data_IF_808871631819
#
_entry.id   IF_808871631819
#
_cell.length_a   1.000
_cell.length_b   1.000
_cell.length_c   1.000
_cell.angle_alpha   90.00
_cell.angle_beta   90.00
_cell.angle_gamma   90.00
#
_symmetry.space_group_name_H-M   'P 1'
#
loop_
_entity.id
_entity.type
_entity.pdbx_description
1 polymer ?
#
# COMPACT_ATOMS: atom_id res chain seq x y z
N UNK A 1 -10.63 14.20 56.93
CA UNK A 1 -11.11 13.66 55.37
C UNK A 1 -10.27 14.06 54.28
N UNK A 2 -9.54 12.70 53.74
CA UNK A 2 -8.62 12.52 52.54
C UNK A 2 -9.31 12.51 51.14
N UNK A 3 -8.40 13.67 50.48
CA UNK A 3 -8.73 13.91 49.20
C UNK A 3 -7.72 13.47 48.12
N UNK A 4 -8.13 12.32 48.15
CA UNK A 4 -7.67 11.80 46.85
C UNK A 4 -7.90 12.34 45.19
N UNK A 5 -6.60 12.60 44.59
CA UNK A 5 -5.89 12.58 44.15
C UNK A 5 -6.30 12.25 43.01
N UNK A 6 -6.67 11.83 42.19
CA UNK A 6 -7.13 10.74 40.57
C UNK A 6 -6.30 11.51 39.80
N UNK A 7 -5.23 11.70 39.52
CA UNK A 7 -4.01 11.65 37.67
C UNK A 7 -5.07 11.24 36.30
N UNK A 8 -5.77 12.27 35.93
CA UNK A 8 -6.18 12.37 34.65
C UNK A 8 -4.48 11.98 33.75
N UNK A 9 -4.55 10.83 32.90
CA UNK A 9 -3.98 10.45 32.16
C UNK A 9 -3.45 11.50 30.60
N UNK A 10 -3.58 12.04 30.22
CA UNK A 10 -2.91 12.61 29.02
C UNK A 10 -2.81 12.12 28.21
N UNK A 11 -4.80 11.88 27.48
CA UNK A 11 -5.20 11.27 26.68
C UNK A 11 -4.18 11.88 25.37
N UNK A 12 -3.51 11.04 24.68
CA UNK A 12 -3.17 11.41 23.26
C UNK A 12 -3.88 12.31 22.61
N UNK A 13 -3.87 13.55 21.70
CA UNK A 13 -4.09 14.29 20.86
C UNK A 13 -5.65 12.99 19.88
N UNK A 14 -6.61 12.54 20.21
CA UNK A 14 -6.96 12.10 19.35
C UNK A 14 -7.75 12.63 18.01
N UNK A 15 -6.64 12.49 17.42
CA UNK A 15 -7.00 13.28 15.92
C UNK A 15 -8.53 12.60 15.43
N UNK A 16 -9.09 13.39 15.64
CA UNK A 16 -10.33 13.14 14.64
C UNK A 16 -10.56 13.05 13.09
N UNK A 17 -10.04 11.95 12.25
CA UNK A 17 -9.87 12.08 10.98
C UNK A 17 -11.79 12.54 10.19
N UNK A 18 -12.26 13.47 9.93
CA UNK A 18 -13.35 12.99 8.97
C UNK A 18 -13.27 13.22 7.63
N UNK A 19 -14.28 13.08 7.17
CA UNK A 19 -14.37 12.81 5.66
C UNK A 19 -14.38 14.77 4.89
N UNK A 20 -13.95 14.94 4.23
CA UNK A 20 -13.84 16.44 3.73
C UNK A 20 -15.26 16.81 3.22
N UNK A 21 -15.76 17.91 3.62
CA UNK A 21 -17.50 18.02 3.73
C UNK A 21 -17.44 19.99 2.74
N UNK A 22 -15.98 19.97 2.44
CA UNK A 22 -16.04 20.87 1.56
C UNK A 22 -15.87 22.47 2.35
N UNK A 23 -16.40 22.34 3.34
CA UNK A 23 -16.74 24.05 4.38
C UNK A 23 -15.19 24.27 5.03
N UNK A 24 -14.41 23.54 5.00
CA UNK A 24 -13.05 23.72 5.74
C UNK A 24 -12.48 24.92 4.94
N UNK A 25 -13.05 26.19 4.77
CA UNK A 25 -12.41 27.49 3.63
C UNK A 25 -11.43 27.91 4.85
N UNK A 26 -10.08 28.03 4.67
CA UNK A 26 -9.10 28.44 5.81
C UNK A 26 -8.11 29.61 5.20
N UNK A 27 -7.99 29.72 3.84
CA UNK A 27 -7.23 30.91 3.31
C UNK A 27 -7.31 31.49 2.65
N UNK A 28 -7.86 32.48 2.36
CA UNK A 28 -7.93 33.67 1.38
C UNK A 28 -7.30 34.11 0.49
N UNK A 29 -6.65 33.13 0.19
CA UNK A 29 -6.04 33.04 -1.21
C UNK A 29 -6.03 31.72 -1.93
N UNK A 30 -6.48 32.12 -3.05
CA UNK A 30 -6.77 30.89 -4.35
C UNK A 30 -5.78 29.81 -3.95
N UNK A 31 -5.86 28.76 -3.60
CA UNK A 31 -5.11 27.84 -3.59
C UNK A 31 -4.50 27.46 -5.22
N UNK A 32 -5.40 27.48 -6.23
CA UNK A 32 -4.80 27.48 -7.85
C UNK A 32 -3.90 28.56 -7.57
N UNK A 33 -4.00 29.75 -7.60
CA UNK A 33 -2.78 31.04 -7.73
C UNK A 33 -1.26 30.83 -6.85
N UNK A 34 -1.48 30.10 -5.36
CA UNK A 34 -0.39 29.70 -4.56
C UNK A 34 0.61 28.90 -5.32
N UNK A 35 -0.39 27.58 -6.11
CA UNK A 35 0.14 26.61 -6.80
C UNK A 35 0.77 27.11 -8.32
N UNK A 36 0.16 28.00 -8.89
CA UNK A 36 0.67 28.60 -9.92
C UNK A 36 2.23 29.14 -10.03
N UNK A 37 2.19 30.08 -8.93
CA UNK A 37 3.31 30.82 -8.84
C UNK A 37 4.49 29.98 -8.26
N UNK A 38 4.38 28.74 -7.37
CA UNK A 38 5.80 27.56 -6.94
C UNK A 38 5.59 27.33 -7.94
N UNK A 39 4.46 26.78 -9.35
CA UNK A 39 4.83 26.07 -10.10
C UNK A 39 5.45 27.06 -11.56
N UNK A 40 5.29 28.08 -11.26
CA UNK A 40 6.03 28.62 -12.59
C UNK A 40 7.62 29.09 -11.91
N UNK A 41 8.00 29.07 -11.24
CA UNK A 41 8.99 29.01 -9.80
C UNK A 41 10.23 28.00 -9.81
N UNK A 42 9.42 26.64 -9.75
CA UNK A 42 9.64 25.54 -9.65
C UNK A 42 10.17 24.75 -11.53
N UNK A 43 9.28 24.98 -11.83
CA UNK A 43 9.23 24.59 -13.65
C UNK A 43 10.42 25.22 -14.33
N UNK A 44 11.13 26.77 -13.84
CA UNK A 44 11.97 27.35 -14.45
C UNK A 44 13.72 26.67 -14.20
N UNK A 45 13.66 25.36 -13.22
CA UNK A 45 15.03 24.57 -12.94
C UNK A 45 14.81 23.09 -13.84
N UNK A 46 13.53 22.85 -14.20
CA UNK A 46 13.66 21.28 -14.80
C UNK A 46 12.31 20.28 -14.30
N UNK A 47 12.27 19.41 -14.80
CA UNK A 47 11.13 18.61 -15.36
C UNK A 47 10.86 17.92 -13.76
N UNK A 48 10.05 18.69 -12.83
CA UNK A 48 9.63 17.84 -11.82
C UNK A 48 9.00 16.79 -11.61
N UNK A 49 8.10 16.78 -12.68
CA UNK A 49 7.00 15.61 -13.31
C UNK A 49 8.02 14.25 -13.74
N UNK A 50 9.25 14.84 -14.45
CA UNK A 50 9.78 13.81 -14.75
C UNK A 50 10.90 12.89 -13.77
N UNK A 51 11.41 14.17 -12.40
CA UNK A 51 12.05 13.82 -11.59
C UNK A 51 11.22 12.89 -10.71
N UNK A 52 9.64 13.23 -10.37
CA UNK A 52 8.79 12.55 -9.66
C UNK A 52 8.72 11.09 -10.39
N UNK A 53 8.07 11.17 -11.84
CA UNK A 53 8.37 10.10 -12.24
C UNK A 53 9.54 9.04 -12.13
N UNK A 54 10.73 9.41 -12.37
CA UNK A 54 11.74 8.48 -11.92
C UNK A 54 12.00 7.82 -10.33
N UNK A 55 11.76 8.86 -9.46
CA UNK A 55 11.06 8.59 -7.56
C UNK A 55 10.52 7.15 -7.91
N UNK A 56 9.33 7.30 -8.66
CA UNK A 56 8.87 6.20 -8.20
C UNK A 56 8.41 5.59 -9.36
N UNK A 57 9.81 5.01 -10.15
CA UNK A 57 9.91 3.95 -10.83
C UNK A 57 11.16 3.38 -10.15
N UNK A 58 11.75 3.68 -9.53
CA UNK A 58 13.54 3.28 -9.09
C UNK A 58 13.36 3.53 -7.09
N UNK A 59 12.13 3.96 -6.37
CA UNK A 59 12.51 4.09 -5.55
C UNK A 59 13.30 5.27 -5.12
N UNK A 60 13.77 5.61 -3.69
CA UNK A 60 13.88 6.36 -3.23
C UNK A 60 15.08 6.28 -2.28
N UNK A 61 16.66 5.99 -1.59
CA UNK A 61 17.25 5.95 -0.59
C UNK A 61 17.17 7.34 0.02
N UNK A 62 16.77 7.06 1.63
CA UNK A 62 16.83 8.24 2.50
C UNK A 62 18.54 8.42 2.93
N UNK A 63 18.83 9.65 3.48
CA UNK A 63 19.95 10.12 4.17
C UNK A 63 20.70 8.87 5.15
N UNK A 64 19.64 8.08 5.38
CA UNK A 64 19.43 7.34 6.93
C UNK A 64 19.84 6.05 5.96
N UNK A 65 20.13 5.80 4.97
CA UNK A 65 20.12 4.53 3.96
C UNK A 65 18.89 3.58 4.11
N UNK A 66 17.88 4.16 4.54
CA UNK A 66 16.66 3.29 4.50
C UNK A 66 16.29 3.33 2.67
N UNK A 67 15.63 2.51 2.13
CA UNK A 67 15.15 2.04 1.07
C UNK A 67 13.88 2.22 0.73
N UNK A 68 13.26 3.26 0.25
CA UNK A 68 11.84 2.77 -0.49
C UNK A 68 12.07 2.36 -1.48
N UNK A 69 11.01 1.26 -2.01
CA UNK A 69 10.92 0.37 -2.80
C UNK A 69 10.10 1.22 -3.96
N UNK A 70 10.48 1.06 -5.27
CA UNK A 70 10.21 1.61 -6.43
C UNK A 70 8.82 0.28 -6.76
N UNK A 71 8.10 1.42 -7.64
CA UNK A 71 7.28 0.68 -8.69
C UNK A 71 7.73 -0.46 -9.48
N UNK A 72 8.58 -0.61 -9.60
CA UNK A 72 9.10 -1.93 -10.70
C UNK A 72 9.33 -2.95 -9.72
N UNK A 73 9.92 -2.49 -8.58
CA UNK A 73 10.64 -3.57 -7.31
C UNK A 73 9.18 -4.59 -6.89
N UNK A 74 8.35 -3.35 -6.38
CA UNK A 74 6.88 -4.37 -6.35
C UNK A 74 5.96 -4.90 -7.52
N UNK A 75 6.24 -4.20 -8.55
CA UNK A 75 5.70 -5.20 -9.96
C UNK A 75 6.16 -6.35 -9.83
N UNK A 76 7.60 -6.78 -9.54
CA UNK A 76 8.45 -7.61 -9.55
C UNK A 76 8.23 -8.67 -8.94
N UNK A 77 7.94 -8.14 -7.18
CA UNK A 77 7.68 -9.08 -6.27
C UNK A 77 6.22 -9.71 -6.25
N UNK A 78 4.89 -8.83 -7.11
CA UNK A 78 3.82 -9.29 -6.93
C UNK A 78 3.91 -10.48 -7.90
N UNK A 79 4.20 -10.33 -9.18
CA UNK A 79 5.00 -11.23 -10.24
C UNK A 79 5.34 -12.48 -8.97
N UNK A 80 6.49 -12.32 -8.63
CA UNK A 80 6.95 -13.62 -7.90
C UNK A 80 6.21 -14.28 -6.78
N UNK A 81 5.54 -13.68 -6.13
CA UNK A 81 4.36 -13.97 -5.33
C UNK A 81 3.22 -14.76 -5.86
N UNK A 82 3.20 -14.25 -7.01
CA UNK A 82 1.94 -14.52 -8.07
C UNK A 82 2.39 -16.42 -8.33
N UNK A 83 3.30 -16.56 -8.74
CA UNK A 83 3.69 -17.95 -9.72
C UNK A 83 4.41 -18.52 -8.31
N UNK A 84 4.94 -17.97 -7.27
CA UNK A 84 4.39 -19.19 -5.60
C UNK A 84 3.40 -19.62 -5.40
N UNK A 85 2.11 -18.76 -5.83
CA UNK A 85 1.01 -19.19 -5.26
C UNK A 85 0.56 -20.02 -6.25
N UNK A 86 0.93 -20.24 -7.82
CA UNK A 86 0.75 -20.99 -8.57
C UNK A 86 1.16 -22.47 -8.66
N UNK A 87 2.67 -22.14 -8.02
CA UNK A 87 3.33 -23.42 -7.87
C UNK A 87 2.88 -23.97 -6.93
N UNK A 88 2.43 -23.31 -5.93
CA UNK A 88 1.49 -23.71 -4.56
C UNK A 88 0.05 -24.73 -5.01
N UNK A 89 -0.83 -23.99 -6.14
CA UNK A 89 -2.30 -24.31 -6.33
C UNK A 89 -2.21 -25.28 -7.47
N UNK A 90 -0.98 -24.98 -8.20
CA UNK A 90 -0.74 -26.25 -9.48
C UNK A 90 -0.35 -27.56 -8.79
N UNK A 91 -1.18 -28.07 -7.91
CA UNK A 91 -1.40 -29.06 -7.42
C UNK A 91 -1.83 -30.76 -8.12
N UNK A 92 -1.02 -30.63 -9.24
CA UNK A 92 -0.64 -31.98 -9.98
C UNK A 92 -0.95 -33.23 -9.00
N UNK A 93 -0.66 -33.08 -7.85
CA UNK A 93 -0.64 -33.78 -6.64
C UNK A 93 -2.01 -34.43 -5.57
N UNK A 94 -2.84 -33.26 -5.53
CA UNK A 94 -3.94 -33.53 -4.85
C UNK A 94 -5.28 -33.35 -5.82
N UNK A 95 -5.35 -33.34 -7.16
CA UNK A 95 -5.91 -33.68 -8.14
C UNK A 95 -5.75 -35.52 -9.21
N UNK A 96 -4.37 -35.45 -8.71
CA UNK A 96 -4.25 -36.74 -8.57
C UNK A 96 -4.17 -37.64 -7.74
N UNK A 97 -4.65 -37.40 -6.77
CA UNK A 97 -5.37 -38.31 -5.46
C UNK A 97 -6.80 -38.19 -4.96
N UNK A 98 -7.48 -37.47 -5.68
CA UNK A 98 -9.03 -36.82 -5.83
C UNK A 98 -9.01 -38.29 -6.83
N UNK A 99 -8.37 -38.53 -8.45
CA UNK A 99 -9.03 -39.10 -9.42
C UNK A 99 -8.60 -40.63 -8.51
N UNK A 100 -7.34 -40.63 -8.03
CA UNK A 100 -6.63 -42.06 -7.38
C UNK A 100 -8.18 -42.65 -6.74
N UNK A 101 -8.27 -41.52 -5.56
CA UNK A 101 -9.78 -42.07 -4.91
C UNK A 101 -11.06 -42.29 -5.76
N UNK A 102 -11.26 -41.47 -6.71
CA UNK A 102 -12.49 -41.82 -7.20
C UNK A 102 -12.36 -42.93 -8.06
N UNK A 103 -11.34 -43.14 -8.84
CA UNK A 103 -10.97 -44.51 -9.55
C UNK A 103 -11.12 -45.89 -8.30
N UNK A 104 -10.79 -45.74 -7.08
CA UNK A 104 -10.97 -46.76 -6.05
C UNK A 104 -12.12 -46.78 -5.80
N UNK A 105 -13.09 -46.19 -5.89
CA UNK A 105 -14.32 -45.92 -5.20
C UNK A 105 -15.49 -46.49 -6.32
N UNK A 106 -15.05 -45.87 -7.92
CA UNK A 106 -15.81 -46.49 -8.84
C UNK A 106 -15.28 -47.79 -8.99
N UNK A 107 -14.50 -48.29 -8.94
CA UNK A 107 -13.75 -50.20 -8.61
C UNK A 107 -14.73 -50.92 -7.84
N UNK A 108 -15.02 -50.68 -6.76
CA UNK A 108 -15.44 -51.30 -5.86
C UNK A 108 -17.07 -51.19 -5.73
N UNK A 109 -17.78 -50.51 -6.42
CA UNK A 109 -19.29 -49.88 -7.05
C UNK A 109 -19.38 -50.85 -8.34
N UNK A 110 -18.27 -51.48 -8.95
CA UNK A 110 -18.32 -52.34 -9.98
C UNK A 110 -18.49 -53.83 -9.53
N UNK A 111 -17.83 -54.52 -8.60
CA UNK A 111 -17.80 -55.81 -8.00
C UNK A 111 -19.25 -56.11 -7.24
#
# INVERSE_FOLDING_TARGET
MVVKRRSSKREGARFRYSAWDGTQVGFDYDAQDLFKELTDDLLYHGDLNAAMRRLMQQGLQDRDGNSVQGLRDMLEQLRERREEMLDQFDLGGIYDEINETLDDVVAEERE
#
